data_IF_508813138139
#
_entry.id   IF_508813138139
#
_cell.length_a   1.000
_cell.length_b   1.000
_cell.length_c   1.000
_cell.angle_alpha   90.00
_cell.angle_beta   90.00
_cell.angle_gamma   90.00
#
_symmetry.space_group_name_H-M   'P 1'
#
loop_
_entity.id
_entity.type
_entity.pdbx_description
1 polymer ?
#
# COMPACT_ATOMS: atom_id res chain seq x y z
N UNK A 1 5.31 -28.26 34.22
CA UNK A 1 3.52 -28.31 34.26
C UNK A 1 2.49 -27.85 33.01
N UNK A 2 1.96 -28.82 32.63
CA UNK A 2 1.17 -29.08 31.57
C UNK A 2 1.38 -28.27 29.95
N UNK A 3 1.77 -28.02 28.86
CA UNK A 3 1.49 -28.15 27.68
C UNK A 3 -0.22 -28.44 27.11
N UNK A 4 -0.62 -27.71 26.47
CA UNK A 4 -1.39 -28.26 25.44
C UNK A 4 -1.79 -26.86 24.76
N UNK A 5 -1.63 -27.95 22.94
CA UNK A 5 -2.39 -27.96 22.20
C UNK A 5 -2.87 -26.92 21.15
N UNK A 6 -3.45 -27.42 19.70
CA UNK A 6 -3.40 -27.83 19.14
C UNK A 6 -2.91 -28.29 17.64
N UNK A 7 -2.61 -28.77 17.21
CA UNK A 7 -1.79 -28.72 15.87
C UNK A 7 -2.82 -29.87 14.94
N UNK A 8 -4.06 -29.50 14.07
CA UNK A 8 -4.93 -30.06 13.57
C UNK A 8 -4.61 -31.17 12.09
N UNK A 9 -4.41 -32.59 13.04
CA UNK A 9 -3.52 -33.61 12.13
C UNK A 9 -4.65 -34.02 11.59
N UNK A 10 -5.70 -34.11 10.32
CA UNK A 10 -6.98 -34.72 9.94
C UNK A 10 -6.25 -36.28 9.88
N UNK A 11 -6.33 -36.78 11.00
CA UNK A 11 -6.23 -38.56 11.10
C UNK A 11 -7.09 -38.84 10.94
N UNK A 12 -7.40 -39.60 9.56
CA UNK A 12 -8.51 -40.37 8.98
C UNK A 12 -8.42 -41.79 10.16
N UNK A 13 -9.53 -42.19 10.90
CA UNK A 13 -9.43 -43.41 11.25
C UNK A 13 -10.19 -44.46 10.32
N UNK A 14 -9.72 -45.49 9.96
CA UNK A 14 -10.32 -46.58 9.19
C UNK A 14 -10.82 -47.44 9.89
N UNK A 15 -12.04 -47.33 10.09
CA UNK A 15 -13.17 -48.31 10.60
C UNK A 15 -13.90 -49.11 9.57
N UNK A 16 -13.20 -50.20 9.70
CA UNK A 16 -13.60 -51.40 8.91
C UNK A 16 -15.01 -52.31 9.39
N UNK A 17 -16.12 -51.45 8.84
CA UNK A 17 -17.66 -52.66 8.95
C UNK A 17 -18.15 -53.25 8.35
N UNK A 18 -17.75 -54.60 8.51
CA UNK A 18 -18.39 -55.23 7.81
C UNK A 18 -19.98 -55.19 7.51
N UNK A 19 -20.95 -55.02 6.44
CA UNK A 19 -22.08 -55.38 6.10
C UNK A 19 -22.64 -56.30 5.07
N UNK A 20 -22.59 -57.16 5.15
CA UNK A 20 -23.43 -58.71 4.46
C UNK A 20 -25.23 -58.33 4.38
N UNK A 21 -25.42 -58.25 3.09
CA UNK A 21 -26.45 -58.22 2.93
C UNK A 21 -27.01 -58.77 0.97
N UNK A 22 -26.86 -59.84 0.72
CA UNK A 22 -27.83 -60.32 -0.63
C UNK A 22 -29.03 -59.64 -1.03
N UNK A 23 -29.50 -60.09 -2.11
CA UNK A 23 -29.48 -60.56 -3.00
C UNK A 23 -29.93 -60.91 -4.19
N UNK A 24 -29.96 -61.23 -5.44
CA UNK A 24 -30.13 -61.07 -6.91
C UNK A 24 -29.60 -62.08 -7.83
N UNK A 25 -29.84 -63.07 -7.68
CA UNK A 25 -30.51 -63.72 -8.47
C UNK A 25 -29.42 -63.84 -10.16
N UNK A 26 -28.41 -64.91 -9.98
CA UNK A 26 -28.05 -65.59 -11.12
C UNK A 26 -27.06 -66.92 -10.85
N UNK A 27 -27.22 -68.07 -11.74
CA UNK A 27 -27.17 -69.36 -11.09
C UNK A 27 -25.80 -69.56 -11.81
N UNK A 28 -24.26 -69.10 -11.27
CA UNK A 28 -23.17 -69.39 -11.30
C UNK A 28 -22.81 -70.78 -10.26
N UNK A 29 -22.47 -71.99 -10.80
CA UNK A 29 -22.02 -73.22 -10.10
C UNK A 29 -21.26 -72.37 -9.10
N UNK A 30 -21.20 -72.38 -7.50
CA UNK A 30 -20.07 -72.06 -6.58
C UNK A 30 -18.84 -73.11 -6.72
N UNK A 31 -17.67 -72.94 -7.42
CA UNK A 31 -16.31 -72.91 -7.14
C UNK A 31 -16.18 -72.94 -5.84
N UNK A 32 -15.68 -74.03 -4.84
CA UNK A 32 -15.40 -74.28 -3.40
C UNK A 32 -14.47 -72.99 -2.63
N UNK A 33 -14.72 -73.03 -1.53
CA UNK A 33 -14.24 -72.47 -0.29
C UNK A 33 -12.39 -72.63 -0.32
N UNK A 34 -11.61 -71.71 -1.70
CA UNK A 34 -10.47 -71.94 -1.25
C UNK A 34 -10.07 -70.70 -0.36
N UNK A 35 -9.38 -70.84 0.84
CA UNK A 35 -8.44 -70.17 1.68
C UNK A 35 -7.77 -69.56 0.65
N UNK A 36 -7.05 -68.30 0.36
CA UNK A 36 -6.29 -67.94 -0.30
C UNK A 36 -4.84 -68.41 0.67
N UNK A 37 -4.00 -68.57 -0.74
CA UNK A 37 -2.80 -69.10 -0.99
C UNK A 37 -1.78 -68.18 -0.09
N UNK A 38 -0.78 -68.47 0.41
CA UNK A 38 0.30 -67.46 0.58
C UNK A 38 0.73 -66.93 -0.56
N UNK A 39 0.61 -67.00 -1.52
CA UNK A 39 1.36 -66.27 -2.90
C UNK A 39 -0.18 -65.37 -3.38
N UNK A 40 -1.23 -65.30 -3.37
CA UNK A 40 -2.68 -64.91 -3.21
C UNK A 40 -2.19 -63.89 -1.94
N UNK A 41 -1.69 -63.97 -1.05
CA UNK A 41 -1.51 -62.96 0.07
C UNK A 41 -0.48 -62.08 -0.06
N UNK A 42 0.70 -63.06 -0.99
CA UNK A 42 1.84 -62.14 -1.07
C UNK A 42 1.63 -60.96 -2.12
N UNK A 43 1.04 -61.28 -3.12
CA UNK A 43 0.55 -60.36 -4.41
C UNK A 43 -0.59 -59.38 -3.86
N UNK A 44 -1.44 -60.20 -3.04
CA UNK A 44 -2.09 -58.31 -2.73
C UNK A 44 -1.50 -57.87 -1.44
N UNK A 45 -0.36 -57.80 -0.86
CA UNK A 45 0.63 -57.55 0.01
C UNK A 45 1.03 -55.85 -0.87
N UNK A 46 1.79 -57.19 -2.18
CA UNK A 46 2.69 -56.42 -2.85
C UNK A 46 1.85 -54.89 -3.54
N UNK A 47 0.62 -55.72 -4.23
CA UNK A 47 -0.40 -54.82 -5.07
C UNK A 47 -0.77 -53.39 -4.29
N UNK A 48 -0.95 -53.70 -3.00
CA UNK A 48 -1.51 -52.42 -1.82
C UNK A 48 -0.28 -51.28 -1.30
N UNK A 49 1.00 -51.82 -1.64
CA UNK A 49 1.96 -51.23 -0.99
C UNK A 49 2.32 -50.39 -2.61
N UNK A 50 1.90 -51.42 -3.53
CA UNK A 50 2.48 -50.14 -5.37
C UNK A 50 1.35 -49.27 -5.36
N UNK A 51 -0.18 -49.39 -4.83
CA UNK A 51 -0.73 -48.21 -4.75
C UNK A 51 -0.85 -46.75 -3.81
N UNK A 52 0.17 -47.81 -2.51
CA UNK A 52 0.00 -46.73 -1.38
C UNK A 52 1.25 -45.63 -2.07
N UNK A 53 2.31 -46.26 -2.46
CA UNK A 53 3.07 -45.73 -3.12
C UNK A 53 2.88 -44.52 -4.35
N UNK A 54 1.88 -44.85 -5.07
CA UNK A 54 0.91 -44.65 -6.17
C UNK A 54 0.23 -43.05 -5.61
N UNK A 55 -0.32 -43.37 -4.51
CA UNK A 55 -0.63 -41.96 -3.81
C UNK A 55 -0.28 -41.31 -3.04
N UNK A 56 0.65 -41.60 -2.61
CA UNK A 56 2.16 -40.65 -1.99
C UNK A 56 3.14 -39.93 -3.11
N UNK A 57 2.92 -40.54 -4.28
CA UNK A 57 3.74 -40.07 -5.72
C UNK A 57 2.47 -38.87 -6.08
N UNK A 58 0.98 -39.19 -6.19
CA UNK A 58 0.29 -37.99 -6.43
C UNK A 58 0.13 -36.74 -5.68
N UNK A 59 0.04 -37.32 -3.68
CA UNK A 59 0.28 -36.30 -3.06
C UNK A 59 1.87 -35.58 -3.22
N UNK A 60 2.35 -36.23 -3.47
CA UNK A 60 3.78 -34.83 -3.93
C UNK A 60 4.07 -34.23 -4.78
N UNK A 61 3.32 -34.79 -5.86
CA UNK A 61 2.65 -34.00 -6.96
C UNK A 61 1.92 -32.94 -6.96
N UNK A 62 1.27 -32.67 -5.92
CA UNK A 62 -0.12 -32.18 -5.49
C UNK A 62 0.77 -30.90 -4.94
N UNK A 63 1.93 -30.90 -3.45
CA UNK A 63 2.65 -30.83 -3.22
C UNK A 63 3.55 -29.81 -3.67
N UNK A 64 4.19 -30.05 -4.66
CA UNK A 64 5.07 -29.27 -5.94
C UNK A 64 4.16 -28.41 -6.47
N UNK A 65 2.87 -28.86 -7.21
CA UNK A 65 2.17 -27.92 -7.14
C UNK A 65 1.30 -26.87 -6.76
N UNK A 66 1.02 -26.51 -5.73
CA UNK A 66 1.07 -25.73 -4.29
C UNK A 66 2.23 -24.81 -4.77
N UNK A 67 3.76 -25.46 -4.53
CA UNK A 67 5.02 -24.78 -4.08
C UNK A 67 4.98 -23.93 -5.53
N UNK A 68 4.90 -24.21 -6.92
CA UNK A 68 4.68 -23.52 -7.89
C UNK A 68 3.85 -22.03 -7.95
N UNK A 69 2.78 -22.46 -7.56
CA UNK A 69 1.70 -21.95 -7.44
C UNK A 69 1.85 -20.75 -6.61
N UNK A 70 2.44 -20.68 -5.18
CA UNK A 70 3.54 -19.83 -4.12
C UNK A 70 4.35 -18.86 -4.86
N UNK A 71 5.19 -19.93 -5.65
CA UNK A 71 6.27 -19.51 -6.37
C UNK A 71 5.93 -18.06 -7.04
N UNK A 72 5.00 -18.45 -7.87
CA UNK A 72 4.76 -17.50 -8.85
C UNK A 72 3.88 -16.34 -8.00
N UNK A 73 3.38 -16.44 -7.19
CA UNK A 73 2.62 -15.30 -6.35
C UNK A 73 2.99 -14.61 -5.71
N UNK A 74 4.22 -15.53 -5.36
CA UNK A 74 5.21 -14.28 -4.85
C UNK A 74 6.33 -13.45 -5.54
N UNK A 75 6.71 -14.21 -6.85
CA UNK A 75 7.55 -13.20 -7.93
C UNK A 75 6.57 -12.02 -8.40
N UNK A 76 5.09 -12.49 -8.51
CA UNK A 76 4.37 -11.60 -8.85
C UNK A 76 4.31 -10.58 -7.71
N UNK A 77 4.04 -10.24 -6.06
CA UNK A 77 3.97 -9.72 -5.41
C UNK A 77 5.34 -8.61 -4.85
N UNK A 78 6.51 -9.22 -5.46
CA UNK A 78 7.46 -8.61 -5.30
C UNK A 78 7.96 -7.66 -6.13
N UNK A 79 7.37 -8.08 -7.73
CA UNK A 79 7.49 -7.35 -8.74
C UNK A 79 6.56 -5.86 -8.49
N UNK A 80 5.11 -6.11 -8.09
CA UNK A 80 4.17 -5.26 -7.58
C UNK A 80 5.03 -4.54 -6.42
N UNK A 81 5.41 -4.51 -5.92
CA UNK A 81 6.02 -4.06 -4.47
C UNK A 81 7.54 -2.97 -4.95
N UNK A 82 7.87 -3.75 -6.27
CA UNK A 82 9.31 -3.17 -6.69
C UNK A 82 8.38 -1.71 -7.52
N UNK A 83 7.44 -1.71 -7.90
CA UNK A 83 6.76 -0.97 -8.89
C UNK A 83 6.46 0.24 -7.43
N UNK A 84 5.38 -0.08 -6.55
CA UNK A 84 5.15 0.80 -5.54
C UNK A 84 6.61 1.37 -4.86
N UNK A 85 7.68 1.11 -4.81
CA UNK A 85 8.56 1.51 -4.50
C UNK A 85 8.99 2.37 -5.37
N UNK A 86 9.00 1.83 -6.76
CA UNK A 86 9.53 2.96 -7.55
C UNK A 86 8.76 4.50 -7.75
N UNK A 87 7.30 4.31 -7.59
CA UNK A 87 6.50 5.22 -7.93
C UNK A 87 6.45 6.19 -6.58
N UNK A 88 7.23 5.68 -5.66
CA UNK A 88 7.29 6.55 -4.28
C UNK A 88 8.16 7.42 -4.39
N UNK A 89 9.68 7.17 -5.00
CA UNK A 89 10.63 7.31 -4.98
C UNK A 89 10.68 8.68 -6.49
N UNK A 90 9.69 8.42 -7.32
CA UNK A 90 9.61 9.08 -8.52
C UNK A 90 9.25 10.40 -7.60
N UNK A 91 7.71 9.89 -6.52
CA UNK A 91 6.80 11.01 -6.23
C UNK A 91 7.74 12.06 -5.39
N UNK A 92 8.85 11.48 -4.78
CA UNK A 92 10.08 11.71 -3.68
C UNK A 92 11.00 12.67 -4.40
N UNK A 93 11.07 12.26 -5.77
CA UNK A 93 12.03 13.13 -6.68
C UNK A 93 11.59 14.34 -6.98
N UNK A 94 10.27 14.13 -7.82
CA UNK A 94 9.39 15.31 -8.17
C UNK A 94 9.04 16.39 -7.20
N UNK A 95 9.00 15.96 -5.36
CA UNK A 95 8.99 17.24 -4.55
C UNK A 95 9.98 17.49 -4.44
N UNK A 96 11.22 17.06 -4.21
CA UNK A 96 12.81 17.64 -4.06
C UNK A 96 12.76 18.64 -5.59
N UNK A 97 12.62 17.95 -6.47
CA UNK A 97 12.69 18.95 -8.45
C UNK A 97 11.73 20.42 -7.68
N UNK A 98 10.61 20.11 -7.34
CA UNK A 98 9.69 21.38 -7.48
C UNK A 98 10.38 22.40 -5.42
N UNK A 99 10.59 21.58 -5.15
CA UNK A 99 11.55 22.57 -3.93
C UNK A 99 13.22 23.19 -4.85
N UNK A 100 13.70 22.46 -4.91
CA UNK A 100 14.61 23.45 -5.65
C UNK A 100 14.97 24.17 -6.28
N UNK A 101 13.63 24.18 -7.92
CA UNK A 101 13.37 24.91 -8.27
C UNK A 101 12.65 26.12 -7.67
N UNK A 102 12.14 26.41 -6.84
CA UNK A 102 12.00 27.45 -5.93
C UNK A 102 12.94 27.84 -5.27
N UNK A 103 13.85 27.19 -4.88
CA UNK A 103 14.96 27.85 -4.73
C UNK A 103 16.26 28.62 -5.43
N UNK A 104 16.01 28.05 -6.49
CA UNK A 104 16.59 28.68 -7.83
C UNK A 104 15.55 29.89 -7.88
N UNK A 105 14.66 29.84 -7.84
CA UNK A 105 14.07 31.49 -8.39
C UNK A 105 13.94 32.36 -7.03
N UNK A 106 14.17 31.97 -6.30
CA UNK A 106 14.60 32.62 -4.65
C UNK A 106 16.22 33.70 -4.89
N UNK A 107 16.85 32.62 -5.39
CA UNK A 107 18.64 32.49 -5.69
C UNK A 107 18.83 33.84 -6.63
N UNK A 108 18.08 33.68 -7.49
CA UNK A 108 17.96 34.99 -8.72
C UNK A 108 17.52 36.04 -8.37
N UNK A 109 16.46 35.94 -7.96
CA UNK A 109 15.75 37.15 -7.47
C UNK A 109 16.68 37.64 -6.55
N UNK A 110 17.02 37.30 -5.60
CA UNK A 110 18.51 37.83 -5.01
C UNK A 110 19.37 38.56 -5.56
N UNK A 111 20.43 37.81 -6.77
CA UNK A 111 20.48 38.62 -7.83
C UNK A 111 20.34 39.67 -8.36
N UNK A 112 19.12 40.03 -8.78
CA UNK A 112 18.49 41.00 -9.12
C UNK A 112 18.93 42.00 -8.11
N UNK A 113 17.79 42.00 -6.91
CA UNK A 113 18.64 42.83 -5.53
C UNK A 113 19.65 43.05 -5.36
N UNK A 114 20.50 42.21 -5.21
CA UNK A 114 22.38 43.15 -5.50
C UNK A 114 22.73 43.36 -6.70
N UNK A 115 22.47 43.34 -7.20
CA UNK A 115 22.69 44.38 -9.19
C UNK A 115 22.21 45.47 -8.80
N UNK A 116 21.08 45.85 -8.29
CA UNK A 116 20.59 46.98 -8.31
C UNK A 116 20.91 47.97 -7.27
N UNK A 117 21.49 47.03 -6.07
CA UNK A 117 21.99 48.25 -5.00
C UNK A 117 22.94 47.72 -5.33
N UNK A 118 24.05 47.33 -6.20
CA UNK A 118 25.28 47.79 -6.81
C UNK A 118 25.48 48.82 -7.72
N UNK A 119 24.52 48.68 -8.64
CA UNK A 119 24.17 50.23 -9.60
C UNK A 119 23.99 51.49 -8.69
N UNK A 120 23.12 50.97 -7.58
CA UNK A 120 22.61 52.36 -7.18
C UNK A 120 23.73 52.97 -6.88
N UNK A 121 24.70 52.02 -5.80
CA UNK A 121 26.01 52.95 -5.13
C UNK A 121 26.45 53.50 -6.06
N UNK A 122 26.84 52.39 -7.30
CA UNK A 122 27.89 52.94 -8.63
C UNK A 122 27.35 54.89 -8.94
N UNK A 123 25.82 54.67 -9.16
CA UNK A 123 25.46 56.11 -9.62
C UNK A 123 25.91 57.11 -8.55
N UNK A 124 25.41 56.98 -7.29
CA UNK A 124 25.27 57.25 -6.10
C UNK A 124 27.27 58.01 -6.17
N UNK A 125 28.33 57.21 -6.26
CA UNK A 125 29.32 57.41 -5.89
C UNK A 125 29.77 58.48 -7.25
N UNK A 126 29.26 58.03 -8.41
CA UNK A 126 29.80 59.28 -9.68
C UNK A 126 28.98 60.65 -9.54
N UNK A 127 27.46 60.57 -8.83
CA UNK A 127 27.14 62.18 -8.81
C UNK A 127 28.13 62.89 -7.58
N UNK A 128 28.39 61.79 -6.52
CA UNK A 128 29.30 62.76 -5.37
C UNK A 128 30.85 62.62 -5.74
N UNK A 129 31.17 62.55 -7.00
CA UNK A 129 32.36 63.25 -7.65
C UNK A 129 32.41 64.09 -8.71
N UNK A 130 32.45 65.41 -8.03
CA UNK A 130 32.19 66.82 -9.04
C UNK A 130 34.02 66.69 -9.41
N UNK A 131 33.97 66.13 -10.46
CA UNK A 131 35.10 66.31 -11.15
C UNK A 131 35.48 67.40 -11.52
N UNK A 132 36.56 68.32 -11.17
CA UNK A 132 36.63 70.25 -11.49
C UNK A 132 36.42 70.34 -10.86
N UNK A 133 36.21 70.69 -10.68
CA UNK A 133 35.63 71.84 -9.15
C UNK A 133 36.56 72.04 -8.09
N UNK A 134 37.23 70.62 -7.51
CA UNK A 134 38.00 70.81 -6.45
C UNK A 134 39.36 71.30 -6.51
N UNK A 135 39.70 71.32 -7.80
CA UNK A 135 41.39 72.09 -7.62
C UNK A 135 41.26 73.51 -7.51
N UNK A 136 40.24 74.16 -7.19
CA UNK A 136 39.51 75.56 -7.01
C UNK A 136 39.27 76.09 -5.93
N UNK A 137 39.24 74.74 -4.89
CA UNK A 137 38.99 74.89 -4.01
C UNK A 137 39.88 74.85 -2.64
N UNK A 138 40.67 73.91 -3.15
CA UNK A 138 42.41 73.69 -2.01
C UNK A 138 43.41 74.90 -2.40
N UNK A 139 43.09 75.48 -3.50
CA UNK A 139 44.12 76.92 -3.79
C UNK A 139 43.47 78.37 -3.14
N UNK A 140 42.05 78.31 -2.28
CA UNK A 140 41.72 79.35 -1.85
C UNK A 140 40.57 79.30 -0.66
N UNK A 141 40.54 78.23 0.22
CA UNK A 141 40.32 78.70 1.45
C UNK A 141 39.98 77.59 2.42
N UNK A 142 39.86 76.19 2.09
CA UNK A 142 39.56 75.02 2.73
C UNK A 142 40.78 74.42 2.88
N UNK A 143 40.94 74.68 4.59
CA UNK A 143 42.60 74.15 5.20
C UNK A 143 42.29 72.48 5.38
N UNK A 144 43.30 71.63 5.39
CA UNK A 144 43.86 70.38 5.44
C UNK A 144 42.91 69.55 6.06
N UNK A 145 42.02 70.17 7.07
CA UNK A 145 40.96 69.12 7.41
C UNK A 145 39.81 68.87 6.58
N UNK A 146 39.46 69.30 5.48
CA UNK A 146 38.39 69.40 4.67
C UNK A 146 38.66 68.21 3.75
N UNK A 147 40.18 67.98 3.31
CA UNK A 147 40.78 66.99 2.64
C UNK A 147 40.96 65.93 3.00
N UNK A 148 41.34 65.95 4.77
CA UNK A 148 40.82 64.57 5.34
C UNK A 148 39.37 63.52 5.56
N UNK A 149 38.96 64.83 5.99
CA UNK A 149 37.16 64.50 5.85
C UNK A 149 36.75 63.71 4.39
N UNK A 150 37.27 64.34 3.03
CA UNK A 150 37.09 63.89 1.85
C UNK A 150 37.74 62.71 2.02
N UNK A 151 38.51 62.52 2.04
CA UNK A 151 39.73 61.33 1.98
C UNK A 151 38.91 60.00 2.80
N UNK A 152 38.39 60.39 3.70
CA UNK A 152 37.74 59.33 4.62
C UNK A 152 36.38 58.88 4.14
N UNK A 153 35.76 59.93 3.78
CA UNK A 153 34.39 59.83 2.69
C UNK A 153 34.70 58.73 1.50
N UNK A 154 35.57 59.57 0.61
CA UNK A 154 36.02 58.27 -0.80
C UNK A 154 36.62 56.77 -0.17
N UNK A 155 37.63 56.90 0.67
CA UNK A 155 37.45 55.20 1.15
C UNK A 155 36.33 54.53 1.79
N UNK A 156 35.57 55.21 2.65
CA UNK A 156 34.40 54.97 2.63
C UNK A 156 33.57 54.04 2.00
N UNK A 157 33.71 55.02 0.82
CA UNK A 157 32.99 54.88 -0.12
C UNK A 157 33.38 53.42 -1.28
N UNK A 158 34.45 53.86 -1.66
CA UNK A 158 34.89 52.30 -2.16
C UNK A 158 34.74 51.37 -1.36
N UNK A 159 35.12 51.47 -0.58
CA UNK A 159 34.83 50.31 0.72
C UNK A 159 33.35 49.52 0.36
N UNK A 160 32.43 50.47 0.70
CA UNK A 160 30.71 50.03 0.13
C UNK A 160 30.84 49.95 -0.70
N UNK A 161 30.93 50.20 -2.35
CA UNK A 161 31.10 49.37 -3.22
C UNK A 161 32.19 48.06 -3.94
N UNK A 162 32.92 47.64 -3.31
CA UNK A 162 33.74 46.34 -3.17
C UNK A 162 32.76 45.56 -2.20
N UNK A 163 32.44 46.23 -0.84
CA UNK A 163 30.71 45.36 -0.16
C UNK A 163 30.03 44.53 -1.08
N UNK A 164 29.26 45.68 -1.38
CA UNK A 164 27.96 45.36 -2.27
C UNK A 164 28.32 44.63 -3.44
N UNK A 165 29.61 45.00 -4.33
CA UNK A 165 30.04 43.82 -5.63
C UNK A 165 30.62 42.20 -4.92
N UNK A 166 30.73 42.43 -3.74
CA UNK A 166 31.37 41.06 -2.99
C UNK A 166 29.90 40.11 -2.73
N UNK A 167 29.09 40.73 -2.22
CA UNK A 167 27.55 40.79 -2.01
C UNK A 167 27.41 40.35 -3.38
N UNK A 168 27.04 40.89 -4.13
CA UNK A 168 26.47 40.31 -5.76
C UNK A 168 26.62 39.09 -6.35
N UNK A 169 28.33 39.08 -6.40
CA UNK A 169 29.32 38.04 -6.89
C UNK A 169 28.79 36.64 -6.08
N UNK A 170 28.87 36.92 -4.44
CA UNK A 170 28.26 35.79 -3.84
C UNK A 170 26.74 35.15 -4.21
N UNK A 171 25.51 36.26 -4.23
CA UNK A 171 24.48 36.20 -4.94
C UNK A 171 24.37 35.31 -6.12
N UNK A 172 25.49 35.80 -7.16
CA UNK A 172 25.49 35.14 -8.46
C UNK A 172 25.93 33.40 -8.46
N UNK A 173 26.62 33.04 -7.70
CA UNK A 173 27.59 32.24 -7.26
C UNK A 173 26.45 31.40 -6.52
N UNK A 174 25.81 31.62 -6.13
CA UNK A 174 24.74 30.57 -4.92
C UNK A 174 23.48 30.76 -5.78
N UNK A 175 23.10 31.37 -6.89
CA UNK A 175 22.31 30.98 -7.95
C UNK A 175 22.61 30.05 -9.25
N UNK A 176 23.67 30.11 -9.11
CA UNK A 176 24.60 29.53 -10.36
C UNK A 176 24.15 28.13 -9.60
N UNK A 177 25.03 27.45 -8.31
CA UNK A 177 24.61 26.50 -7.77
C UNK A 177 23.32 26.17 -7.43
N UNK A 178 22.18 26.46 -6.92
CA UNK A 178 20.68 26.46 -6.80
C UNK A 178 20.47 26.10 -8.48
N UNK A 179 20.46 26.59 -9.17
CA UNK A 179 19.87 26.31 -10.76
C UNK A 179 20.78 24.92 -11.23
N UNK A 180 21.89 24.64 -11.04
CA UNK A 180 22.19 23.24 -11.45
C UNK A 180 21.66 22.47 -10.45
N UNK A 181 21.37 22.42 -8.72
CA UNK A 181 20.78 21.68 -7.95
C UNK A 181 19.49 21.68 -8.52
N UNK A 182 18.82 22.49 -8.93
CA UNK A 182 17.09 22.36 -9.91
C UNK A 182 17.41 21.62 -11.13
N UNK A 183 18.41 21.90 -12.20
CA UNK A 183 18.33 20.85 -13.03
C UNK A 183 18.81 19.67 -12.82
N UNK A 184 19.42 19.02 -11.91
CA UNK A 184 19.95 18.20 -11.61
C UNK A 184 18.55 17.47 -10.81
N UNK A 185 17.90 17.96 -9.83
CA UNK A 185 16.63 17.53 -9.46
C UNK A 185 15.86 17.11 -10.30
N UNK A 186 15.35 18.06 -11.32
CA UNK A 186 15.05 17.99 -12.51
C UNK A 186 14.53 16.37 -13.39
N UNK A 187 16.35 16.29 -13.90
CA UNK A 187 16.54 15.12 -14.45
C UNK A 187 16.37 13.86 -13.21
N UNK A 188 16.88 13.97 -12.19
CA UNK A 188 16.73 12.60 -10.88
C UNK A 188 14.97 12.13 -11.41
N UNK A 189 14.45 13.17 -11.25
CA UNK A 189 12.92 13.07 -11.25
C UNK A 189 12.40 12.48 -12.00
N UNK A 190 13.12 12.86 -13.47
CA UNK A 190 12.39 12.04 -15.00
C UNK A 190 13.39 10.56 -14.98
N UNK A 191 14.42 10.64 -14.65
CA UNK A 191 14.81 8.86 -15.06
C UNK A 191 14.08 8.11 -13.77
N UNK A 192 13.56 8.67 -12.22
CA UNK A 192 12.93 8.41 -11.35
C UNK A 192 11.37 7.71 -11.96
N UNK A 193 10.67 8.50 -12.56
CA UNK A 193 9.74 8.16 -13.49
C UNK A 193 9.35 7.52 -14.53
N UNK A 194 10.77 6.64 -15.18
CA UNK A 194 10.99 6.02 -16.41
C UNK A 194 11.26 4.86 -15.81
N UNK A 195 11.93 4.75 -14.01
CA UNK A 195 12.16 3.84 -13.54
C UNK A 195 10.86 2.85 -12.66
N UNK A 196 10.03 3.85 -12.49
CA UNK A 196 8.65 3.61 -11.89
C UNK A 196 7.89 3.19 -13.27
N UNK A 197 8.02 3.42 -14.71
CA UNK A 197 7.44 2.71 -15.94
C UNK A 197 8.29 1.71 -16.14
N UNK A 198 9.18 1.25 -16.01
CA UNK A 198 9.40 0.05 -16.29
C UNK A 198 9.17 -1.25 -15.47
N UNK A 199 9.52 -0.53 -13.60
CA UNK A 199 8.81 -1.31 -13.21
C UNK A 199 7.13 -1.44 -12.98
N UNK A 200 6.43 -0.68 -13.50
CA UNK A 200 5.48 -0.93 -13.67
C UNK A 200 5.01 -2.37 -14.92
N UNK A 201 5.99 -2.04 -15.88
CA UNK A 201 5.78 -3.47 -16.82
C UNK A 201 6.27 -4.61 -16.64
N UNK A 202 7.64 -4.84 -15.70
CA UNK A 202 7.90 -5.66 -15.28
C UNK A 202 6.67 -6.63 -14.45
N UNK A 203 5.99 -5.65 -13.63
CA UNK A 203 5.12 -6.31 -12.42
C UNK A 203 3.87 -6.65 -13.12
N UNK A 204 3.02 -6.05 -14.33
CA UNK A 204 2.07 -6.27 -15.16
C UNK A 204 2.66 -7.89 -15.94
N UNK A 205 3.74 -8.01 -16.53
CA UNK A 205 4.36 -9.29 -16.84
C UNK A 205 4.02 -10.10 -16.15
N UNK A 206 4.61 -10.25 -14.84
CA UNK A 206 4.88 -11.19 -13.86
C UNK A 206 3.17 -11.67 -13.08
N UNK A 207 2.43 -10.30 -13.12
CA UNK A 207 1.23 -10.86 -12.59
C UNK A 207 0.50 -11.81 -13.58
N UNK A 208 0.69 -11.20 -15.14
CA UNK A 208 0.16 -11.94 -16.46
C UNK A 208 0.70 -13.50 -15.97
N UNK A 209 2.11 -13.87 -15.69
CA UNK A 209 2.85 -14.80 -15.94
C UNK A 209 1.81 -15.78 -14.68
N UNK A 210 2.05 -14.99 -13.71
CA UNK A 210 1.07 -16.02 -12.21
C UNK A 210 -0.04 -16.02 -12.42
N UNK A 211 -0.59 -15.16 -13.48
CA UNK A 211 -2.37 -15.58 -13.50
C UNK A 211 -2.36 -16.87 -14.65
N UNK A 212 -1.45 -16.99 -15.75
CA UNK A 212 -1.31 -17.98 -16.64
C UNK A 212 -1.06 -19.42 -15.87
N UNK A 213 -0.13 -19.36 -15.04
CA UNK A 213 0.28 -20.56 -13.80
C UNK A 213 -0.69 -20.80 -13.00
N UNK A 214 -1.15 -20.11 -12.70
CA UNK A 214 -2.10 -20.60 -11.69
C UNK A 214 -3.45 -21.33 -12.66
N UNK A 215 -3.70 -21.04 -13.86
CA UNK A 215 -5.19 -21.26 -15.05
C UNK A 215 -3.99 -23.19 -14.73
N UNK A 216 -2.81 -23.48 -15.75
CA UNK A 216 -2.37 -24.33 -15.39
C UNK A 216 -1.91 -25.23 -14.36
N UNK A 217 -1.75 -24.72 -13.24
CA UNK A 217 -1.92 -25.25 -12.26
C UNK A 217 -2.75 -25.92 -11.26
N UNK A 218 -4.05 -25.14 -11.56
CA UNK A 218 -5.11 -25.70 -11.24
C UNK A 218 -5.84 -26.67 -12.25
N UNK A 219 -5.80 -26.69 -13.47
CA UNK A 219 -5.49 -27.88 -14.31
C UNK A 219 -4.98 -29.16 -13.90
N UNK A 220 -3.83 -28.93 -13.84
CA UNK A 220 -2.88 -30.10 -13.09
C UNK A 220 -3.19 -30.14 -12.08
N UNK A 221 -3.37 -29.57 -10.78
CA UNK A 221 -4.59 -30.14 -9.66
C UNK A 221 -5.85 -31.00 -9.61
N UNK A 222 -6.24 -30.63 -10.81
CA UNK A 222 -7.81 -31.20 -10.89
C UNK A 222 -7.60 -32.44 -11.50
N UNK A 223 -6.88 -32.98 -12.13
CA UNK A 223 -5.97 -34.14 -12.81
C UNK A 223 -5.46 -35.14 -11.50
N UNK A 224 -4.82 -34.62 -10.81
CA UNK A 224 -3.90 -35.14 -9.67
C UNK A 224 -4.89 -35.47 -8.53
N UNK A 225 -6.00 -35.14 -8.48
CA UNK A 225 -7.23 -35.10 -7.74
C UNK A 225 -8.15 -36.27 -8.17
N UNK A 226 -8.56 -36.37 -9.24
CA UNK A 226 -8.49 -36.96 -10.19
C UNK A 226 -8.42 -38.76 -9.91
N UNK A 227 -7.18 -38.87 -10.08
CA UNK A 227 -6.20 -39.60 -9.84
C UNK A 227 -6.09 -40.32 -8.31
N UNK A 228 -5.96 -39.36 -7.73
CA UNK A 228 -5.91 -39.24 -6.23
C UNK A 228 -7.88 -40.38 -5.52
N UNK A 229 -8.60 -39.97 -6.26
CA UNK A 229 -9.83 -40.40 -6.33
C UNK A 229 -9.70 -42.00 -6.16
N UNK A 230 -9.44 -41.84 -7.61
CA UNK A 230 -9.23 -43.34 -8.53
C UNK A 230 -8.34 -44.47 -7.72
N UNK A 231 -7.66 -43.76 -7.32
CA UNK A 231 -6.40 -44.62 -6.25
C UNK A 231 -6.77 -45.30 -5.00
N UNK A 232 -7.45 -44.64 -4.43
CA UNK A 232 -7.99 -44.41 -2.95
C UNK A 232 -9.72 -45.35 -3.13
N UNK A 233 -10.27 -45.95 -4.33
CA UNK A 233 -11.30 -46.80 -4.14
C UNK A 233 -12.52 -45.97 -3.52
N UNK A 234 -12.26 -44.75 -3.33
CA UNK A 234 -13.03 -43.33 -3.35
C UNK A 234 -14.07 -43.40 -4.24
N UNK A 235 -15.16 -44.04 -4.47
CA UNK A 235 -15.97 -44.03 -5.49
C UNK A 235 -15.97 -42.73 -6.02
N UNK A 236 -15.61 -42.42 -7.88
CA UNK A 236 -15.19 -41.26 -8.13
C UNK A 236 -16.10 -40.48 -8.18
N UNK A 237 -17.38 -40.95 -8.21
CA UNK A 237 -18.92 -40.22 -7.74
C UNK A 237 -18.79 -39.61 -6.36
N UNK A 238 -18.15 -39.73 -5.17
CA UNK A 238 -18.30 -38.85 -4.22
C UNK A 238 -17.27 -37.97 -4.10
N UNK A 239 -15.81 -38.39 -4.84
CA UNK A 239 -14.74 -37.18 -5.30
C UNK A 239 -15.53 -36.16 -6.65
N UNK A 240 -16.10 -36.51 -7.62
CA UNK A 240 -16.70 -35.71 -8.42
C UNK A 240 -18.19 -35.43 -7.49
N UNK A 241 -19.05 -35.80 -6.56
CA UNK A 241 -20.02 -34.77 -6.01
C UNK A 241 -19.12 -33.30 -5.09
N UNK A 242 -17.98 -34.20 -4.42
CA UNK A 242 -17.53 -32.93 -3.80
C UNK A 242 -16.97 -32.18 -4.71
N UNK A 243 -16.28 -32.17 -5.77
CA UNK A 243 -15.88 -31.07 -6.80
C UNK A 243 -16.63 -30.63 -7.20
N UNK A 244 -18.30 -31.12 -7.89
CA UNK A 244 -18.82 -30.44 -8.26
C UNK A 244 -19.62 -29.58 -7.17
N UNK A 245 -19.77 -29.62 -6.13
CA UNK A 245 -20.42 -28.69 -4.94
C UNK A 245 -19.63 -27.82 -5.06
N UNK A 246 -18.19 -28.12 -4.50
CA UNK A 246 -16.89 -26.92 -4.97
C UNK A 246 -17.09 -25.94 -5.65
N UNK A 247 -17.16 -27.13 -7.17
CA UNK A 247 -17.74 -25.44 -7.98
C UNK A 247 -18.75 -24.81 -8.55
N UNK A 248 -19.85 -25.76 -7.79
CA UNK A 248 -21.42 -25.46 -7.80
C UNK A 248 -21.35 -23.95 -6.33
N UNK A 249 -20.39 -24.14 -5.55
CA UNK A 249 -20.18 -23.14 -4.56
C UNK A 249 -19.70 -21.90 -4.91
N UNK A 250 -18.42 -22.07 -5.49
CA UNK A 250 -17.70 -21.44 -6.50
C UNK A 250 -18.84 -20.51 -7.18
N UNK A 251 -19.26 -21.38 -8.23
CA UNK A 251 -20.08 -20.23 -9.31
C UNK A 251 -21.20 -19.90 -8.60
N UNK A 252 -21.79 -20.49 -7.43
CA UNK A 252 -22.69 -19.47 -7.01
C UNK A 252 -22.09 -18.30 -6.20
N UNK A 253 -20.92 -18.42 -5.55
CA UNK A 253 -20.31 -17.38 -5.09
C UNK A 253 -19.80 -16.16 -5.92
N UNK A 254 -19.73 -16.62 -6.95
CA UNK A 254 -19.04 -16.20 -8.39
C UNK A 254 -20.32 -15.07 -9.21
N UNK A 255 -21.86 -15.99 -9.04
CA UNK A 255 -22.86 -15.34 -9.69
C UNK A 255 -23.58 -14.63 -9.05
N UNK A 256 -22.95 -14.43 -7.34
CA UNK A 256 -23.55 -13.54 -6.09
C UNK A 256 -22.23 -12.28 -6.26
N UNK A 257 -20.72 -12.41 -6.34
CA UNK A 257 -20.40 -11.61 -6.75
C UNK A 257 -20.97 -10.44 -7.60
N UNK A 258 -21.30 -11.44 -8.59
CA UNK A 258 -21.80 -10.58 -10.18
C UNK A 258 -23.02 -9.82 -9.96
N UNK A 259 -23.57 -10.09 -8.92
CA UNK A 259 -25.43 -9.81 -8.74
C UNK A 259 -24.94 -8.89 -7.79
N UNK A 260 -23.97 -9.43 -7.08
CA UNK A 260 -23.56 -8.00 -5.88
C UNK A 260 -23.09 -6.73 -6.89
N UNK A 261 -22.14 -6.91 -7.31
CA UNK A 261 -21.67 -6.00 -8.99
C UNK A 261 -22.54 -5.33 -9.62
N UNK A 262 -23.26 -6.45 -10.05
CA UNK A 262 -24.88 -5.72 -11.00
C UNK A 262 -25.43 -4.80 -10.62
N UNK A 263 -25.56 -5.26 -8.87
CA UNK A 263 -26.67 -4.25 -8.00
C UNK A 263 -25.99 -3.35 -7.35
N UNK A 264 -24.42 -3.06 -7.29
CA UNK A 264 -23.57 -2.25 -7.08
C UNK A 264 -23.75 -0.95 -8.33
N UNK A 265 -23.51 -1.86 -9.48
CA UNK A 265 -24.13 -0.69 -10.76
C UNK A 265 -25.39 -0.29 -10.89
N UNK A 266 -26.24 -1.03 -10.61
CA UNK A 266 -27.45 -0.21 -11.04
C UNK A 266 -28.14 0.80 -9.87
N UNK A 267 -27.16 0.34 -8.39
CA UNK A 267 -27.19 1.80 -7.43
C UNK A 267 -26.68 3.16 -7.53
N UNK A 268 -25.51 2.44 -8.31
CA UNK A 268 -24.77 3.60 -9.00
C UNK A 268 -25.02 4.02 -10.40
N UNK A 269 -26.41 4.40 -10.28
CA UNK A 269 -26.64 5.77 -11.48
C UNK A 269 -26.25 6.94 -10.99
N UNK A 270 -25.43 7.52 -11.59
CA UNK A 270 -24.86 8.93 -10.89
C UNK A 270 -26.23 9.90 -11.26
N UNK A 271 -26.58 10.39 -9.73
CA UNK A 271 -27.38 11.47 -9.19
C UNK A 271 -26.90 12.71 -9.59
N UNK A 272 -27.99 13.10 -10.12
CA UNK A 272 -27.24 14.93 -10.83
C UNK A 272 -27.16 15.52 -9.50
N UNK A 273 -26.10 16.36 -9.35
CA UNK A 273 -25.28 17.71 -8.63
C UNK A 273 -26.77 18.04 -8.60
N UNK A 274 -26.86 18.40 -6.88
CA UNK A 274 -27.42 19.79 -6.02
C UNK A 274 -27.01 20.47 -6.89
N UNK A 275 -27.27 21.21 -7.70
CA UNK A 275 -27.09 22.87 -8.28
C UNK A 275 -27.12 23.64 -6.83
N UNK A 276 -26.21 24.37 -6.90
CA UNK A 276 -25.95 25.77 -5.62
C UNK A 276 -26.74 26.26 -5.96
N UNK A 277 -27.63 26.65 -4.50
CA UNK A 277 -28.40 27.73 -4.54
C UNK A 277 -27.38 29.35 -4.67
N UNK A 278 -27.46 30.10 -5.43
CA UNK A 278 -27.19 31.20 -5.38
C UNK A 278 -27.59 32.26 -4.17
N UNK A 279 -27.28 33.31 -4.36
CA UNK A 279 -27.40 34.18 -3.36
C UNK A 279 -28.12 34.94 -2.96
N UNK A 280 -29.30 35.17 -1.88
CA UNK A 280 -30.10 35.83 -1.47
C UNK A 280 -29.97 36.81 -1.20
N UNK A 281 -30.46 38.47 -1.09
CA UNK A 281 -29.70 39.48 -0.44
C UNK A 281 -29.89 40.19 0.83
N UNK A 282 -29.71 41.08 1.57
CA UNK A 282 -29.45 41.82 2.58
C UNK A 282 -31.06 42.02 2.99
N UNK A 283 -31.48 42.25 4.44
CA UNK A 283 -32.08 43.45 4.52
C UNK A 283 -31.57 44.26 5.81
N UNK A 284 -30.64 45.16 5.33
CA UNK A 284 -30.81 46.51 6.19
C UNK A 284 -31.85 46.31 7.33
N UNK A 285 -30.77 46.89 8.53
CA UNK A 285 -31.19 47.95 9.68
C UNK A 285 -32.26 48.07 9.96
N UNK A 286 -32.73 47.77 11.40
CA UNK A 286 -33.09 48.57 12.77
C UNK A 286 -33.99 48.18 13.88
N UNK A 287 -34.47 49.46 14.99
CA UNK A 287 -33.23 49.14 16.12
C UNK A 287 -33.95 48.45 17.40
N UNK A 288 -33.37 48.80 18.71
CA UNK A 288 -32.82 48.37 19.43
C UNK A 288 -33.88 47.82 20.98
N UNK A 289 -33.65 46.89 21.72
CA UNK A 289 -34.16 46.42 23.00
C UNK A 289 -34.68 47.10 24.08
N UNK A 290 -35.47 47.00 24.88
CA UNK A 290 -35.73 46.55 26.13
C UNK A 290 -37.03 47.08 26.82
N UNK A 291 -37.99 46.89 27.87
CA UNK A 291 -37.51 45.42 29.12
C UNK A 291 -38.56 45.01 29.46
N UNK A 292 -38.00 43.60 30.14
CA UNK A 292 -39.36 42.70 30.79
C UNK A 292 -40.29 43.37 31.75
N UNK A 293 -41.40 42.35 32.68
CA UNK A 293 -41.65 41.14 32.94
C UNK A 293 -43.70 40.99 33.04
N UNK A 294 -44.11 40.43 33.76
CA UNK A 294 -43.79 38.65 34.46
C UNK A 294 -44.44 37.63 33.73
N UNK A 295 -44.38 36.66 34.07
CA UNK A 295 -45.16 35.24 34.94
C UNK A 295 -46.08 34.37 34.45
N UNK A 296 -46.17 33.58 33.71
CA UNK A 296 -47.00 32.18 34.24
C UNK A 296 -45.76 30.90 33.72
N UNK A 297 -46.09 29.66 34.51
CA UNK A 297 -44.88 28.46 34.57
C UNK A 297 -45.47 27.29 33.87
N UNK A 298 -44.10 26.27 33.50
CA UNK A 298 -43.41 25.74 31.96
C UNK A 298 -44.03 24.63 32.38
N UNK A 299 -44.14 23.76 31.13
CA UNK A 299 -44.07 22.40 31.31
C UNK A 299 -42.46 21.34 31.19
N UNK A 300 -41.88 20.54 31.73
CA UNK A 300 -40.87 20.16 31.60
C UNK A 300 -40.36 19.66 30.19
N UNK A 301 -38.79 19.95 29.97
CA UNK A 301 -38.52 18.99 28.75
C UNK A 301 -38.00 17.53 29.33
N UNK A 302 -38.26 17.13 27.72
CA UNK A 302 -37.90 15.44 27.97
C UNK A 302 -36.41 15.30 28.22
N UNK A 303 -35.85 14.51 28.73
CA UNK A 303 -34.43 14.31 28.65
C UNK A 303 -33.37 14.43 27.23
N UNK A 304 -32.58 14.45 27.17
CA UNK A 304 -31.71 14.21 26.18
C UNK A 304 -31.33 12.96 25.41
N UNK A 305 -31.74 12.42 24.36
CA UNK A 305 -30.72 11.57 23.38
C UNK A 305 -29.45 11.26 23.60
N UNK A 306 -28.91 10.62 23.33
CA UNK A 306 -27.90 10.13 23.80
C UNK A 306 -26.98 10.22 22.24
N UNK A 307 -26.03 11.30 22.17
CA UNK A 307 -25.38 11.92 20.98
C UNK A 307 -24.81 10.28 20.75
N UNK A 308 -24.67 10.20 19.36
CA UNK A 308 -23.94 8.59 18.50
C UNK A 308 -22.71 9.06 18.72
N UNK A 309 -22.09 7.64 19.12
CA UNK A 309 -20.92 7.30 19.52
C UNK A 309 -19.87 8.05 18.19
N UNK A 310 -19.08 8.72 18.68
CA UNK A 310 -17.93 9.46 17.69
C UNK A 310 -17.33 8.28 16.76
N UNK A 311 -16.93 8.56 15.51
CA UNK A 311 -16.43 7.46 14.95
C UNK A 311 -15.31 7.05 15.40
N UNK A 312 -15.26 5.76 15.35
CA UNK A 312 -13.92 4.84 15.77
C UNK A 312 -12.74 5.87 15.12
N UNK A 313 -11.79 5.73 16.13
CA UNK A 313 -9.84 6.21 16.01
C UNK A 313 -9.57 5.35 16.03
N UNK A 314 -8.23 5.78 15.46
CA UNK A 314 -7.26 4.43 15.54
C UNK A 314 -7.34 2.65 15.14
N UNK A 315 -6.72 1.99 15.83
CA UNK A 315 -6.87 0.66 14.80
C UNK A 315 -8.37 0.00 15.20
N UNK A 316 -8.83 0.43 15.61
CA UNK A 316 -10.63 0.04 15.80
C UNK A 316 -11.11 0.21 14.68
N UNK A 317 -10.80 1.36 14.14
CA UNK A 317 -11.41 2.20 13.14
C UNK A 317 -11.16 1.24 11.72
N UNK A 318 -9.22 1.44 11.71
CA UNK A 318 -8.44 0.92 10.89
C UNK A 318 -8.85 -0.68 10.32
N UNK A 319 -9.13 -1.70 11.46
CA UNK A 319 -9.99 -3.05 11.70
C UNK A 319 -11.11 -2.98 11.18
N UNK A 320 -12.12 -1.98 11.09
CA UNK A 320 -13.63 -1.52 10.84
C UNK A 320 -13.84 -1.19 8.62
N UNK A 321 -12.99 -0.52 8.50
CA UNK A 321 -12.27 -0.27 7.48
C UNK A 321 -12.17 -1.84 6.40
N UNK A 322 -11.04 -2.31 6.99
CA UNK A 322 -10.48 -2.93 6.05
C UNK A 322 -11.31 -4.27 5.99
N UNK A 323 -12.13 -4.22 6.84
CA UNK A 323 -13.31 -6.01 7.06
C UNK A 323 -14.43 -5.14 6.29
N UNK A 324 -14.65 -3.69 5.85
CA UNK A 324 -15.27 -3.31 5.49
C UNK A 324 -15.19 -4.01 3.83
N UNK A 325 -13.84 -4.06 3.32
CA UNK A 325 -13.71 -4.63 2.14
C UNK A 325 -13.60 -5.65 1.46
N UNK A 326 -13.61 -6.59 2.67
CA UNK A 326 -13.43 -7.74 2.41
C UNK A 326 -14.57 -8.40 1.45
N UNK A 327 -14.00 -9.30 0.46
CA UNK A 327 -15.06 -9.34 -1.29
C UNK A 327 -14.04 -8.40 -2.27
N UNK A 328 -13.91 -7.48 -2.20
CA UNK A 328 -13.36 -6.11 -2.93
C UNK A 328 -11.98 -7.15 -3.85
N UNK A 329 -11.89 -6.94 -5.39
CA UNK A 329 -11.16 -7.28 -5.97
C UNK A 329 -10.04 -6.74 -5.93
N UNK A 330 -8.39 -7.94 -5.64
CA UNK A 330 -7.45 -7.59 -5.58
C UNK A 330 -6.63 -7.06 -7.16
N UNK A 331 -6.55 -5.69 -7.13
CA UNK A 331 -6.02 -5.04 -7.88
C UNK A 331 -4.25 -4.00 -8.08
N UNK A 332 -3.39 -4.73 -8.20
CA UNK A 332 -1.97 -3.98 -8.57
C UNK A 332 -1.81 -2.65 -8.37
N UNK A 333 -1.40 -1.75 -7.09
CA UNK A 333 -1.34 -0.75 -7.41
C UNK A 333 -2.60 0.25 -7.08
N UNK A 334 -3.71 -0.50 -6.58
CA UNK A 334 -4.96 -0.01 -6.12
C UNK A 334 -4.58 0.35 -5.03
N UNK A 335 -5.71 1.21 -4.40
CA UNK A 335 -5.82 2.59 -3.16
C UNK A 335 -7.36 2.56 -2.87
N UNK A 336 -8.47 1.49 -3.89
CA UNK A 336 -9.51 1.72 -3.42
C UNK A 336 -10.13 2.95 -4.08
N UNK A 337 -11.62 3.17 -3.86
CA UNK A 337 -12.53 1.82 -3.02
C UNK A 337 -13.13 0.69 -3.77
N UNK A 338 -12.56 0.74 -4.97
CA UNK A 338 -13.03 -0.81 -5.77
C UNK A 338 -11.84 -1.77 -6.07
N UNK A 339 -11.11 -1.35 -5.57
CA UNK A 339 -10.09 -2.46 -5.92
C UNK A 339 -8.84 -2.24 -4.76
N UNK A 340 -8.14 -3.31 -4.53
CA UNK A 340 -6.95 -2.78 -3.24
C UNK A 340 -5.88 -3.87 -3.62
N UNK A 341 -4.75 -3.34 -3.74
CA UNK A 341 -3.27 -4.05 -3.10
C UNK A 341 -2.76 -3.81 -1.79
N UNK A 342 -1.61 -4.61 -1.40
CA UNK A 342 -1.63 -4.58 0.15
C UNK A 342 -1.39 -3.71 0.75
N UNK A 343 -0.63 -2.70 0.11
CA UNK A 343 -0.22 -1.49 1.37
C UNK A 343 -1.32 -0.90 0.71
N UNK A 344 -2.12 -0.63 -0.10
CA UNK A 344 -3.28 0.03 -0.76
C UNK A 344 -4.18 0.17 0.39
N UNK A 345 -4.64 -1.63 0.90
CA UNK A 345 -5.37 -1.80 1.70
C UNK A 345 -5.20 -1.08 3.33
N UNK A 346 -3.72 -1.39 3.73
CA UNK A 346 -3.64 -0.99 4.84
C UNK A 346 -3.07 0.85 4.63
N UNK A 347 -2.77 1.22 4.29
CA UNK A 347 -2.57 2.86 3.35
C UNK A 347 -4.66 3.14 4.40
N UNK A 348 -5.54 2.37 3.45
CA UNK A 348 -6.82 3.11 3.60
C UNK A 348 -7.30 3.03 5.14
N UNK A 349 -7.02 1.56 5.19
CA UNK A 349 -7.01 1.21 6.83
C UNK A 349 -6.94 2.42 7.92
N UNK A 350 -5.45 2.57 8.07
CA UNK A 350 -5.08 3.84 8.68
C UNK A 350 -5.20 5.11 8.30
N UNK A 351 -5.63 5.24 7.30
CA UNK A 351 -6.60 6.62 6.77
C UNK A 351 -7.93 6.72 7.58
N UNK A 352 -8.45 5.71 7.86
CA UNK A 352 -9.46 5.94 8.49
C UNK A 352 -9.65 5.72 10.18
N UNK A 353 -8.09 4.98 10.06
CA UNK A 353 -7.39 5.02 11.81
C UNK A 353 -6.96 6.96 12.06
N UNK A 354 -6.82 7.42 11.18
CA UNK A 354 -6.63 8.83 11.50
C UNK A 354 -4.72 9.10 11.35
N UNK A 355 -4.23 7.84 10.54
CA UNK A 355 -2.93 7.86 10.33
C UNK A 355 -2.54 7.78 8.83
N UNK A 356 -1.68 8.58 8.49
CA UNK A 356 -1.24 8.44 7.35
C UNK A 356 0.02 7.45 6.69
N UNK A 357 -0.59 6.47 5.78
CA UNK A 357 0.45 5.43 5.62
C UNK A 357 1.30 5.90 3.98
N UNK A 358 2.75 5.52 3.63
CA UNK A 358 2.69 5.36 2.31
C UNK A 358 2.08 3.94 1.54
N UNK A 359 1.57 4.61 0.35
CA UNK A 359 1.60 3.28 -0.63
C UNK A 359 2.33 2.73 -1.23
N UNK A 360 3.50 2.23 -0.35
CA UNK A 360 4.60 0.96 -0.53
C UNK A 360 5.03 0.36 0.60
N UNK A 361 4.88 -0.91 0.85
CA UNK A 361 5.42 -1.62 2.60
C UNK A 361 6.18 -1.32 3.43
N UNK A 362 7.42 -1.51 2.60
CA UNK A 362 8.50 -1.05 2.91
C UNK A 362 8.59 0.12 3.61
N UNK A 363 8.33 1.55 2.86
CA UNK A 363 8.16 2.77 3.37
C UNK A 363 7.14 2.64 4.58
N UNK A 364 5.93 1.60 4.54
CA UNK A 364 4.90 1.44 6.11
C UNK A 364 5.81 0.54 7.00
N UNK A 365 6.58 0.25 6.72
CA UNK A 365 7.24 -0.59 7.98
C UNK A 365 8.33 0.32 8.53
N UNK A 366 9.36 0.88 7.44
CA UNK A 366 10.09 2.56 8.04
C UNK A 366 9.53 3.50 9.04
N UNK A 367 8.15 3.98 8.21
CA UNK A 367 7.59 4.54 9.33
C UNK A 367 7.34 4.24 10.51
N UNK A 368 7.06 3.46 10.43
CA UNK A 368 6.46 2.29 11.66
C UNK A 368 7.60 2.15 12.84
N UNK A 369 7.04 1.64 14.07
CA UNK A 369 7.67 0.89 15.16
C UNK A 369 7.66 -0.32 14.90
N UNK A 370 9.06 -0.74 14.66
CA UNK A 370 9.12 -2.21 14.68
C UNK A 370 9.22 -3.30 16.08
N UNK A 371 8.07 -3.95 16.09
CA UNK A 371 7.91 -5.20 17.04
C UNK A 371 7.80 -6.52 16.65
N UNK A 372 8.70 -7.01 18.02
CA UNK A 372 8.04 -8.75 17.81
C UNK A 372 7.33 -9.26 17.87
N UNK A 373 7.19 -10.71 16.94
CA UNK A 373 6.14 -11.40 16.82
C UNK A 373 4.95 -10.98 18.28
N UNK A 374 5.51 -11.54 19.32
CA UNK A 374 4.90 -11.07 20.68
C UNK A 374 3.78 -10.07 21.36
N UNK A 375 4.35 -9.40 20.50
CA UNK A 375 3.97 -8.06 20.86
C UNK A 375 2.57 -7.61 20.54
N UNK A 376 2.64 -8.34 19.23
CA UNK A 376 1.05 -8.03 18.28
C UNK A 376 -0.15 -7.89 18.71
N UNK A 377 -0.79 -6.75 18.52
CA UNK A 377 -2.08 -6.15 19.12
C UNK A 377 -2.60 -5.53 17.95
N UNK A 378 -4.43 -6.25 18.01
CA UNK A 378 -5.09 -5.69 16.86
C UNK A 378 -4.59 -4.16 16.37
N UNK A 379 -4.41 -4.19 15.10
CA UNK A 379 -4.47 -2.71 14.22
C UNK A 379 -2.95 -2.71 14.00
N UNK A 380 -1.90 -3.57 14.60
CA UNK A 380 -0.07 -3.92 13.57
C UNK A 380 -0.16 -4.02 12.23
N UNK A 381 0.80 -4.13 12.17
CA UNK A 381 1.05 -4.34 10.34
C UNK A 381 2.11 -5.57 10.62
N UNK A 382 1.59 -6.63 9.98
CA UNK A 382 2.11 -7.75 9.61
C UNK A 382 3.23 -8.05 8.12
N UNK A 383 4.34 -8.22 8.30
CA UNK A 383 4.73 -8.20 6.99
C UNK A 383 5.84 -9.34 6.21
N UNK A 384 5.81 -9.93 5.07
CA UNK A 384 6.44 -10.74 4.26
C UNK A 384 7.40 -9.92 3.77
N UNK A 385 8.96 -10.95 3.75
CA UNK A 385 10.13 -10.17 2.93
C UNK A 385 10.94 -11.35 2.29
N UNK A 386 11.67 -11.56 1.20
CA UNK A 386 12.23 -12.52 0.96
C UNK A 386 13.91 -13.20 1.46
N UNK A 387 14.12 -11.86 3.06
CA UNK A 387 15.46 -11.87 3.33
C UNK A 387 14.83 -12.02 4.67
N UNK A 388 16.33 -11.36 5.72
CA UNK A 388 15.96 -11.15 7.21
C UNK A 388 16.49 -9.17 6.73
N UNK A 389 16.13 -9.02 5.62
CA UNK A 389 16.56 -7.37 5.35
C UNK A 389 14.99 -7.20 4.92
N UNK A 390 14.46 -5.97 5.75
CA UNK A 390 13.09 -5.42 5.56
C UNK A 390 12.96 -4.52 4.61
N UNK A 391 14.38 -4.42 3.76
CA UNK A 391 14.35 -3.72 2.03
C UNK A 391 14.04 -4.96 0.94
N UNK A 392 14.03 -6.34 1.74
CA UNK A 392 12.99 -7.24 0.88
C UNK A 392 11.54 -7.24 0.64
N UNK A 393 10.95 -6.92 1.94
CA UNK A 393 9.22 -6.57 1.93
C UNK A 393 8.81 -6.79 0.63
N UNK A 394 8.19 -7.73 0.58
CA UNK A 394 6.84 -7.75 -1.16
C UNK A 394 5.46 -7.90 -0.70
N UNK A 395 5.08 -7.82 0.68
CA UNK A 395 3.86 -7.91 1.02
C UNK A 395 3.24 -7.15 2.64
N UNK A 396 2.04 -6.86 2.87
CA UNK A 396 2.19 -6.32 4.50
C UNK A 396 0.68 -6.39 4.43
N UNK A 397 -0.24 -6.55 6.08
CA UNK A 397 -1.45 -7.12 5.86
C UNK A 397 -1.52 -6.59 7.33
N UNK A 398 -3.15 -6.21 7.18
CA UNK A 398 -3.67 -5.63 8.96
C UNK A 398 -3.76 -6.78 9.98
N UNK A 399 -3.25 -7.12 11.06
CA UNK A 399 -3.79 -7.96 12.04
C UNK A 399 -4.80 -7.41 12.60
N UNK A 400 -5.76 -8.52 12.82
CA UNK A 400 -7.20 -8.48 13.07
C UNK A 400 -7.06 -9.08 14.62
N UNK A 401 -6.27 -9.44 15.46
CA UNK A 401 -6.27 -10.63 16.17
C UNK A 401 -6.73 -11.52 16.54
N UNK A 402 -6.04 -12.64 17.47
CA UNK A 402 -6.12 -14.02 17.44
C UNK A 402 -5.89 -14.71 16.04
N UNK A 403 -4.41 -14.12 15.88
CA UNK A 403 -3.22 -14.91 14.82
C UNK A 403 -4.11 -14.68 13.30
N UNK A 404 -5.18 -13.76 13.02
CA UNK A 404 -5.80 -13.25 12.07
C UNK A 404 -5.09 -11.76 11.33
N UNK A 405 -5.72 -11.97 10.08
CA UNK A 405 -4.88 -11.03 9.56
C UNK A 405 -6.15 -10.66 8.22
N UNK A 406 -6.23 -9.20 7.87
CA UNK A 406 -6.96 -9.00 6.54
C UNK A 406 -5.89 -8.19 5.82
N UNK A 407 -6.25 -8.70 4.63
CA UNK A 407 -5.27 -8.72 2.74
C UNK A 407 -5.68 -8.51 2.22
N UNK A 408 -5.53 -8.12 1.37
CA UNK A 408 -5.21 -7.94 -0.56
C UNK A 408 -4.35 -8.80 -0.93
N UNK A 409 -4.31 -10.68 -0.98
CA UNK A 409 -3.37 -10.74 -1.07
C UNK A 409 -2.99 -11.20 -2.63
N UNK A 410 -3.21 -10.92 -3.74
CA UNK A 410 -2.69 -11.04 -4.82
C UNK A 410 -3.85 -10.99 -6.23
N UNK A 411 -3.90 -11.18 -7.66
CA UNK A 411 -4.65 -11.00 -8.27
C UNK A 411 -5.77 -12.32 -8.67
N UNK A 412 -6.75 -12.21 -8.87
CA UNK A 412 -7.50 -13.81 -8.29
C UNK A 412 -8.06 -13.71 -7.15
N UNK A 413 -7.99 -13.82 -6.45
CA UNK A 413 -8.15 -13.56 -4.56
C UNK A 413 -8.38 -12.06 -3.98
N UNK A 414 -9.99 -11.78 -3.55
CA UNK A 414 -10.32 -10.89 -3.36
C UNK A 414 -9.30 -10.74 -1.48
N UNK A 415 -10.00 -9.11 -0.98
CA UNK A 415 -9.44 -9.08 0.37
C UNK A 415 -10.32 -9.89 1.05
N UNK A 416 -9.57 -10.52 1.75
CA UNK A 416 -10.03 -11.38 2.87
C UNK A 416 -9.15 -11.48 4.80
N UNK A 417 -10.10 -12.27 5.12
CA UNK A 417 -9.78 -12.32 6.51
C UNK A 417 -9.06 -13.99 7.10
N UNK A 418 -7.83 -13.78 6.88
CA UNK A 418 -7.38 -15.18 6.89
C UNK A 418 -6.10 -15.27 8.03
N UNK A 419 -5.52 -16.58 8.83
CA UNK A 419 -4.67 -16.86 9.45
C UNK A 419 -3.26 -16.11 8.72
N UNK A 420 -2.48 -15.27 9.82
CA UNK A 420 -1.32 -14.92 9.25
C UNK A 420 -0.59 -16.37 8.76
N UNK A 421 -0.78 -17.11 8.68
CA UNK A 421 0.03 -18.37 8.42
C UNK A 421 -0.50 -19.06 7.68
N UNK A 422 -1.37 -18.70 6.86
CA UNK A 422 -1.87 -19.27 5.14
C UNK A 422 -1.56 -19.69 4.29
N UNK A 423 -0.28 -18.24 4.02
CA UNK A 423 0.76 -18.40 2.79
C UNK A 423 1.87 -19.13 3.38
N UNK A 424 3.05 -17.91 4.07
CA UNK A 424 4.04 -18.41 4.85
C UNK A 424 4.41 -17.67 6.13
N UNK A 425 4.80 -18.52 6.81
CA UNK A 425 5.49 -17.23 8.42
C UNK A 425 5.78 -16.26 7.97
N UNK A 426 5.64 -14.74 8.52
CA UNK A 426 5.36 -13.74 8.34
C UNK A 426 6.54 -13.08 8.86
N UNK A 427 7.60 -12.76 8.28
CA UNK A 427 9.36 -11.98 8.82
C UNK A 427 9.30 -10.55 9.55
N UNK A 428 8.22 -10.06 9.63
CA UNK A 428 8.10 -8.62 10.08
C UNK A 428 6.65 -8.31 10.37
N UNK A 429 6.71 -7.18 11.98
CA UNK A 429 5.89 -6.97 12.47
C UNK A 429 6.53 -5.43 13.06
N UNK A 430 5.36 -4.39 12.67
CA UNK A 430 5.54 -2.81 13.26
C UNK A 430 3.56 -2.54 13.61
N UNK A 431 4.15 -1.13 14.24
CA UNK A 431 3.25 -1.04 14.99
C UNK A 431 3.27 0.65 14.34
N UNK A 432 1.98 1.24 13.50
CA UNK A 432 1.95 3.09 12.85
C UNK A 432 1.98 3.73 14.01
#
# INVERSE_FOLDING_TARGET
MRAFGVAAALALTLAVGAVATGVGTGVAVADDGAVPSHQDIHEARVAARDKADDVDAVRARLVLANQRLQESAIAAAQAAEAYNGARWRAAEARRAAVETQRRSAVAEADVQRQREAYGDALVTSYEMSPGLTAFSAIVRSDGIGTVVERTTSLQNAEAALDGNYNEFRAAATLADVAQQQAEDAEDDAVAAEQEAQDARDQARAAADAAAADAVSIADEKAALIAQLADLQHISVELAQRRQSALEQQAAEAAAAAAQHEQEAEEQSTPSPEPSAPAPTPDPESAPPSTPTPPTTPAPTPPAPTPTPPAPASGAQAAISFARAQIGEPYRWGASGPSAWDCSGLTMGAWGAGGKSLPHYSVAQYEQSTPISAGQLQPGDLVFWGSSSDPGSIYHVALYAGGGQIIQAPRTGRPVEEVSMYSWTTPGFYARP
#
